data_IF_170011694426
#
_entry.id   IF_170011694426
#
_cell.length_a   1.000
_cell.length_b   1.000
_cell.length_c   1.000
_cell.angle_alpha   90.00
_cell.angle_beta   90.00
_cell.angle_gamma   90.00
#
_symmetry.space_group_name_H-M   'P 1'
#
loop_
_entity.id
_entity.type
_entity.pdbx_description
1 polymer ?
#
# COMPACT_ATOMS: atom_id res chain seq x y z
N UNK A 1 1.21 -1.97 48.92
CA UNK A 1 2.05 -2.77 48.60
C UNK A 1 1.98 -2.89 46.70
N UNK A 2 2.63 -2.90 46.14
CA UNK A 2 2.12 -3.12 44.48
C UNK A 2 2.07 -4.69 43.98
N UNK A 3 0.66 -4.95 43.61
CA UNK A 3 -0.14 -5.68 43.61
C UNK A 3 1.11 -6.73 42.62
N UNK A 4 1.31 -6.33 41.69
CA UNK A 4 2.31 -6.97 40.80
C UNK A 4 3.21 -7.77 41.23
N UNK A 5 3.77 -7.21 42.18
CA UNK A 5 4.86 -7.74 42.84
C UNK A 5 4.34 -9.00 44.06
N UNK A 6 3.49 -8.81 44.29
CA UNK A 6 2.80 -10.43 45.34
C UNK A 6 2.03 -11.07 44.45
N UNK A 7 1.97 -10.81 43.21
CA UNK A 7 1.65 -11.51 41.96
C UNK A 7 2.47 -12.27 41.55
N UNK A 8 3.69 -11.89 41.48
CA UNK A 8 5.00 -12.52 41.31
C UNK A 8 5.37 -13.54 42.12
N UNK A 9 5.69 -13.06 43.64
CA UNK A 9 6.12 -13.88 44.60
C UNK A 9 5.05 -14.90 44.76
N UNK A 10 3.72 -14.64 44.54
CA UNK A 10 2.85 -16.26 44.85
C UNK A 10 3.05 -16.67 43.92
N UNK A 11 3.08 -16.24 42.64
CA UNK A 11 3.79 -17.52 41.43
C UNK A 11 5.11 -18.37 41.87
N UNK A 12 6.06 -17.21 42.15
CA UNK A 12 7.34 -17.48 42.48
C UNK A 12 7.12 -18.69 43.36
N UNK A 13 6.54 -18.69 44.44
CA UNK A 13 6.30 -19.37 45.79
C UNK A 13 5.87 -20.75 45.39
N UNK A 14 4.46 -20.40 44.61
CA UNK A 14 4.00 -21.84 43.77
C UNK A 14 4.90 -23.00 43.23
N UNK A 15 5.26 -22.38 41.99
CA UNK A 15 6.47 -22.96 41.10
C UNK A 15 8.25 -22.83 41.98
N UNK A 16 8.63 -22.60 43.39
CA UNK A 16 9.48 -23.02 43.68
C UNK A 16 10.04 -24.52 43.84
N UNK A 17 9.01 -25.95 43.29
CA UNK A 17 9.25 -27.11 43.67
C UNK A 17 9.51 -27.60 42.39
N UNK A 18 9.24 -26.65 41.47
CA UNK A 18 8.73 -26.93 39.66
C UNK A 18 9.78 -26.48 38.63
N UNK A 19 11.03 -26.32 39.04
CA UNK A 19 11.75 -25.43 38.16
C UNK A 19 11.67 -26.09 36.36
N UNK A 20 11.84 -27.06 36.09
CA UNK A 20 11.14 -27.44 34.92
C UNK A 20 10.13 -27.22 33.91
N UNK A 21 8.70 -26.72 34.66
CA UNK A 21 7.69 -26.24 34.89
C UNK A 21 7.81 -24.97 34.22
N UNK A 22 8.26 -23.97 35.04
CA UNK A 22 8.40 -22.58 34.13
C UNK A 22 9.18 -22.22 33.10
N UNK A 23 10.29 -23.24 33.07
CA UNK A 23 11.48 -23.07 32.12
C UNK A 23 10.66 -23.09 30.58
N UNK A 24 9.57 -24.51 30.48
CA UNK A 24 8.84 -24.62 29.42
C UNK A 24 7.72 -23.50 29.31
N UNK A 25 7.09 -23.05 30.26
CA UNK A 25 6.37 -22.04 30.01
C UNK A 25 6.96 -20.62 29.36
N UNK A 26 7.94 -20.64 29.95
CA UNK A 26 8.64 -19.27 29.76
C UNK A 26 8.97 -19.22 28.30
N UNK A 27 9.83 -20.64 27.94
CA UNK A 27 10.21 -20.49 26.46
C UNK A 27 8.91 -20.87 25.42
N UNK A 28 7.67 -21.20 25.59
CA UNK A 28 6.44 -21.49 25.28
C UNK A 28 6.07 -20.07 24.60
N UNK A 29 6.07 -19.14 25.64
CA UNK A 29 5.52 -17.28 25.99
C UNK A 29 6.69 -16.90 24.85
N UNK A 30 8.00 -17.15 25.05
CA UNK A 30 9.04 -16.63 24.16
C UNK A 30 8.34 -16.66 22.62
N UNK A 31 8.34 -18.28 22.57
CA UNK A 31 8.00 -18.66 21.42
C UNK A 31 6.80 -17.97 20.37
N UNK A 32 5.69 -18.04 21.40
CA UNK A 32 4.46 -17.01 21.10
C UNK A 32 4.64 -15.44 20.78
N UNK A 33 5.88 -14.75 21.47
CA UNK A 33 5.83 -13.70 21.35
C UNK A 33 6.43 -13.05 20.05
N UNK A 34 7.66 -14.44 19.92
CA UNK A 34 8.22 -13.81 18.69
C UNK A 34 7.14 -14.06 17.39
N UNK A 35 6.22 -15.13 17.24
CA UNK A 35 5.47 -15.11 16.33
C UNK A 35 4.57 -14.16 16.34
N UNK A 36 4.27 -13.45 17.10
CA UNK A 36 3.60 -12.22 17.38
C UNK A 36 4.50 -11.03 16.68
N UNK A 37 5.48 -10.91 17.09
CA UNK A 37 6.89 -9.95 16.53
C UNK A 37 6.81 -10.43 14.97
N UNK A 38 7.13 -11.05 14.51
CA UNK A 38 6.92 -11.60 13.15
C UNK A 38 5.99 -10.90 12.46
N UNK A 39 4.49 -11.50 12.76
CA UNK A 39 3.49 -11.14 12.43
C UNK A 39 3.26 -9.66 12.03
N UNK A 40 3.36 -8.96 13.41
CA UNK A 40 3.23 -6.90 13.33
C UNK A 40 4.42 -6.74 11.90
N UNK A 41 5.52 -7.16 12.17
CA UNK A 41 6.25 -6.80 10.90
C UNK A 41 6.07 -6.85 9.69
N UNK A 42 5.48 -8.31 9.28
CA UNK A 42 4.79 -8.50 7.99
C UNK A 42 3.69 -7.64 7.81
N UNK A 43 3.16 -7.58 8.33
CA UNK A 43 1.58 -6.59 8.14
C UNK A 43 2.01 -4.77 7.96
N UNK A 44 3.25 -4.37 9.17
CA UNK A 44 3.72 -3.17 8.89
C UNK A 44 4.68 -3.14 7.49
N UNK A 45 5.27 -3.46 6.86
CA UNK A 45 5.89 -4.06 6.08
C UNK A 45 5.27 -4.11 4.99
N UNK A 46 3.99 -5.12 4.47
CA UNK A 46 2.86 -4.83 3.53
C UNK A 46 2.43 -3.57 3.45
N UNK A 47 1.50 -2.95 4.80
CA UNK A 47 1.69 -1.67 4.41
C UNK A 47 2.02 -0.44 3.86
N UNK A 48 3.47 -0.53 4.46
CA UNK A 48 4.65 0.31 3.66
C UNK A 48 4.36 0.63 2.50
N UNK A 49 4.89 -1.25 1.90
CA UNK A 49 5.11 -1.34 0.67
C UNK A 49 3.74 -0.61 -0.35
N UNK A 50 2.55 -0.85 0.29
CA UNK A 50 1.26 0.04 -0.06
C UNK A 50 1.47 1.32 -0.54
N UNK A 51 1.60 1.82 0.65
CA UNK A 51 2.08 3.73 0.95
C UNK A 51 2.69 3.96 -0.06
N UNK A 52 3.88 3.38 -0.56
CA UNK A 52 4.79 3.43 -1.64
C UNK A 52 4.14 3.57 -3.22
N UNK A 53 3.60 2.33 -3.24
CA UNK A 53 3.10 2.38 -4.69
C UNK A 53 1.93 3.00 -4.78
N UNK A 54 1.01 3.61 -3.70
CA UNK A 54 -0.05 4.23 -3.83
C UNK A 54 0.19 5.55 -4.36
N UNK A 55 1.22 6.37 -3.55
CA UNK A 55 1.87 7.54 -3.47
C UNK A 55 2.49 7.90 -5.38
N UNK A 56 3.05 6.80 -5.48
CA UNK A 56 3.52 6.71 -7.29
C UNK A 56 1.96 6.97 -7.98
N UNK A 57 1.14 6.26 -7.97
CA UNK A 57 0.03 6.38 -9.05
C UNK A 57 -0.36 7.66 -8.70
N UNK A 58 -0.82 8.15 -7.11
CA UNK A 58 -0.70 9.37 -6.89
C UNK A 58 -0.24 10.58 -7.89
N UNK A 59 1.22 10.41 -7.97
CA UNK A 59 2.20 11.45 -8.64
C UNK A 59 1.70 11.13 -10.63
N UNK A 60 1.91 9.91 -10.78
CA UNK A 60 1.21 9.48 -12.29
C UNK A 60 0.22 10.35 -12.97
N UNK A 61 -0.82 10.21 -11.23
CA UNK A 61 -2.66 10.80 -11.76
C UNK A 61 -2.52 12.14 -11.85
N UNK A 62 -1.62 13.14 -10.73
CA UNK A 62 -1.53 14.03 -11.11
C UNK A 62 -1.14 14.93 -12.28
N UNK A 63 0.01 14.13 -12.71
CA UNK A 63 0.92 14.87 -13.85
C UNK A 63 0.24 14.54 -15.02
N UNK A 64 -0.40 13.46 -15.32
CA UNK A 64 -0.77 13.05 -16.44
C UNK A 64 -2.25 12.78 -16.92
N UNK A 65 -3.31 12.87 -15.87
CA UNK A 65 -4.73 13.14 -15.89
C UNK A 65 -5.50 14.53 -16.84
N UNK A 66 -5.04 15.30 -15.73
CA UNK A 66 -5.22 16.59 -17.06
C UNK A 66 -5.01 16.51 -18.62
N UNK A 67 -3.88 16.27 -18.85
CA UNK A 67 -2.84 15.87 -19.75
C UNK A 67 -4.05 14.87 -20.68
N UNK A 68 -4.07 13.62 -20.19
CA UNK A 68 -4.94 12.89 -21.08
C UNK A 68 -6.52 13.31 -20.90
N UNK A 69 -7.07 13.92 -20.35
CA UNK A 69 -8.13 14.35 -20.61
C UNK A 69 -8.23 15.42 -21.45
N UNK A 70 -7.61 16.35 -21.42
CA UNK A 70 -7.62 17.71 -22.92
C UNK A 70 -7.15 16.66 -24.32
N UNK A 71 -6.56 15.44 -24.01
CA UNK A 71 -5.81 14.82 -25.27
C UNK A 71 -7.46 13.80 -25.87
N UNK A 72 -7.87 12.80 -24.80
CA UNK A 72 -9.20 12.07 -24.88
C UNK A 72 -10.20 12.76 -25.28
N UNK A 73 -10.58 13.61 -24.73
CA UNK A 73 -12.11 14.41 -25.16
C UNK A 73 -12.04 15.20 -25.92
N UNK A 74 -10.77 15.89 -26.39
CA UNK A 74 -10.90 17.11 -27.22
C UNK A 74 -11.17 16.29 -28.74
N UNK A 75 -12.00 17.42 -29.34
CA UNK A 75 -12.48 17.30 -31.00
C UNK A 75 -11.09 17.53 -32.16
N UNK A 76 -10.35 17.84 -31.65
CA UNK A 76 -9.18 17.45 -32.79
C UNK A 76 -8.86 16.29 -32.84
N UNK A 77 -8.60 16.29 -34.22
CA UNK A 77 -7.44 15.30 -35.29
C UNK A 77 -5.94 15.67 -34.07
N UNK A 78 -5.74 14.91 -33.37
CA UNK A 78 -4.53 15.04 -32.93
C UNK A 78 -3.38 13.93 -33.38
N UNK A 79 -2.48 14.26 -33.92
CA UNK A 79 -1.41 13.47 -34.47
C UNK A 79 -0.86 12.87 -32.88
N UNK A 80 -0.01 11.42 -33.22
CA UNK A 80 0.77 10.73 -31.97
C UNK A 80 1.65 11.58 -31.64
N UNK A 81 2.46 12.30 -32.54
CA UNK A 81 3.32 13.23 -32.38
C UNK A 81 2.95 14.60 -31.66
N UNK A 82 2.06 15.34 -31.69
CA UNK A 82 1.38 16.25 -30.77
C UNK A 82 0.80 15.54 -29.73
N UNK A 83 0.46 14.40 -29.84
CA UNK A 83 -0.08 13.32 -28.19
C UNK A 83 1.37 13.93 -27.26
N UNK A 84 2.49 13.50 -28.16
CA UNK A 84 3.49 13.38 -27.32
C UNK A 84 3.99 14.71 -26.72
N UNK A 85 3.83 15.80 -27.42
CA UNK A 85 3.94 17.32 -27.19
C UNK A 85 3.64 17.67 -25.86
N UNK A 86 1.84 17.24 -26.31
CA UNK A 86 0.91 17.76 -24.85
C UNK A 86 1.94 17.06 -23.59
N UNK A 87 1.61 15.67 -23.88
CA UNK A 87 2.04 15.03 -22.62
C UNK A 87 3.27 15.35 -22.09
N UNK A 88 3.92 16.47 -23.07
CA UNK A 88 5.51 16.70 -22.35
C UNK A 88 6.71 15.18 -22.59
N UNK A 89 6.27 14.64 -23.12
CA UNK A 89 7.39 13.28 -23.72
C UNK A 89 8.15 13.75 -24.99
N UNK A 90 9.12 14.53 -24.95
CA UNK A 90 9.27 14.60 -26.20
C UNK A 90 10.50 14.43 -26.40
N UNK A 91 11.40 14.03 -25.44
CA UNK A 91 12.99 13.35 -24.96
C UNK A 91 12.95 12.69 -24.22
N UNK A 92 11.86 11.68 -23.18
CA UNK A 92 11.84 10.81 -22.62
C UNK A 92 11.04 9.65 -22.79
N UNK A 93 11.61 8.69 -22.74
CA UNK A 93 10.41 7.57 -22.99
C UNK A 93 10.08 7.05 -21.25
N UNK A 94 8.77 6.71 -21.38
CA UNK A 94 8.33 6.21 -20.07
C UNK A 94 8.87 5.04 -19.95
N UNK A 95 9.05 4.87 -18.26
CA UNK A 95 9.32 3.49 -18.06
C UNK A 95 8.42 2.66 -17.79
N UNK A 96 8.66 1.26 -18.08
CA UNK A 96 7.43 0.33 -18.13
C UNK A 96 6.26 0.36 -17.06
N UNK A 97 7.05 0.71 -15.96
CA UNK A 97 6.10 0.47 -14.53
C UNK A 97 5.25 1.89 -15.20
N UNK A 98 5.56 3.20 -15.60
CA UNK A 98 4.71 4.02 -15.32
C UNK A 98 3.61 4.28 -17.01
N UNK A 99 3.91 3.30 -18.15
CA UNK A 99 3.21 2.66 -19.28
C UNK A 99 1.72 2.06 -18.80
N UNK A 100 2.05 1.28 -17.57
CA UNK A 100 1.07 0.47 -16.95
C UNK A 100 0.21 1.28 -16.44
N UNK A 101 0.89 2.39 -15.61
CA UNK A 101 0.10 3.37 -14.88
C UNK A 101 -1.11 4.47 -15.95
N UNK A 102 -0.37 4.47 -17.13
CA UNK A 102 -0.51 5.82 -17.98
C UNK A 102 -1.94 5.21 -18.77
N UNK A 103 -1.35 3.81 -18.96
CA UNK A 103 -2.86 2.85 -19.45
C UNK A 103 -3.84 2.53 -18.90
N UNK A 104 -3.64 2.32 -17.08
CA UNK A 104 -4.58 1.91 -16.55
C UNK A 104 -5.65 3.38 -16.58
N UNK A 105 -4.94 4.68 -16.39
CA UNK A 105 -5.59 5.72 -16.61
C UNK A 105 -6.40 6.05 -17.17
N UNK A 106 -5.77 6.18 -18.36
CA UNK A 106 -6.57 6.30 -20.06
C UNK A 106 -7.74 5.27 -19.27
N UNK A 107 -7.91 4.19 -19.55
CA UNK A 107 -9.20 3.11 -19.52
C UNK A 107 -10.33 3.55 -18.18
N UNK A 108 -9.59 4.07 -17.22
CA UNK A 108 -10.22 5.06 -15.75
C UNK A 108 -11.22 6.09 -16.82
N UNK A 109 -10.50 6.93 -17.05
CA UNK A 109 -11.03 8.17 -17.90
C UNK A 109 -12.36 7.58 -18.34
N UNK A 110 -12.09 6.87 -19.59
CA UNK A 110 -12.91 6.87 -20.72
C UNK A 110 -13.97 5.89 -20.03
N UNK A 111 -14.35 5.23 -19.04
CA UNK A 111 -14.69 4.37 -18.37
C UNK A 111 -15.76 5.10 -17.31
N UNK A 112 -15.15 6.81 -16.88
CA UNK A 112 -16.01 7.19 -16.38
C UNK A 112 -16.12 8.35 -17.38
N UNK A 113 -16.44 8.56 -18.29
CA UNK A 113 -17.12 9.58 -19.70
C UNK A 113 -18.13 8.60 -19.99
N UNK A 114 -17.94 7.45 -20.11
CA UNK A 114 -19.31 6.80 -20.41
C UNK A 114 -20.20 6.96 -19.86
N UNK A 115 -19.83 6.35 -18.03
CA UNK A 115 -20.74 6.38 -16.88
C UNK A 115 -21.54 7.61 -16.74
N UNK A 116 -21.09 8.85 -17.01
CA UNK A 116 -21.84 9.75 -17.54
C UNK A 116 -22.51 10.55 -18.12
N UNK A 117 -22.11 9.93 -19.23
CA UNK A 117 -23.28 10.14 -20.56
C UNK A 117 -24.11 9.61 -20.49
N UNK A 118 -24.31 8.21 -19.85
CA UNK A 118 -25.46 7.20 -19.42
C UNK A 118 -26.30 7.46 -18.75
N UNK A 119 -25.86 8.36 -17.55
CA UNK A 119 -27.11 8.99 -16.32
C UNK A 119 -27.43 10.66 -16.99
N UNK A 120 -27.26 11.26 -17.76
CA UNK A 120 -27.39 12.24 -18.54
C UNK A 120 -28.43 11.96 -19.63
N UNK A 121 -28.67 10.65 -20.13
CA UNK A 121 -30.20 10.53 -20.66
C UNK A 121 -31.22 9.81 -19.87
#
# INVERSE_FOLDING_TARGET
MNTLKYNLYYLESQFVGYPVVIRVTVFLITILAIIYLVSLLRIFFLARNRTKMDNREKEIQKKYEKKLKTILFSNENITPEEIRTKLGMNNETLKDWEKAYVSKLMIKLIRQNEKVEMNSN
#
